data_IF_093825684606
#
_entry.id   IF_093825684606
#
_cell.length_a   1.000
_cell.length_b   1.000
_cell.length_c   1.000
_cell.angle_alpha   90.00
_cell.angle_beta   90.00
_cell.angle_gamma   90.00
#
_symmetry.space_group_name_H-M   'P 1'
#
loop_
_entity.id
_entity.type
_entity.pdbx_description
1 polymer ?
#
# COMPACT_ATOMS: atom_id res chain seq x y z
N UNK A 1 20.65 72.46 -7.64
CA UNK A 1 21.17 71.02 -7.58
C UNK A 1 20.83 69.93 -6.76
N UNK A 2 19.40 69.48 -7.18
CA UNK A 2 18.91 68.97 -8.15
C UNK A 2 19.91 67.62 -8.47
N UNK A 3 19.34 66.28 -8.24
CA UNK A 3 18.13 65.72 -8.89
C UNK A 3 17.03 64.69 -8.15
N UNK A 4 16.27 64.75 -8.32
CA UNK A 4 15.04 63.53 -7.48
C UNK A 4 14.68 62.74 -9.18
N UNK A 5 14.68 61.49 -8.95
CA UNK A 5 14.13 60.17 -10.11
C UNK A 5 14.50 59.13 -8.86
N UNK A 6 13.54 57.88 -8.89
CA UNK A 6 12.07 57.63 -9.45
C UNK A 6 12.43 56.26 -8.34
N UNK A 7 10.74 55.86 -7.95
CA UNK A 7 10.03 54.96 -8.32
C UNK A 7 9.26 54.61 -9.04
N UNK A 8 9.34 54.05 -10.47
CA UNK A 8 8.78 52.71 -10.40
C UNK A 8 9.67 51.50 -11.45
N UNK A 9 9.34 50.07 -11.56
CA UNK A 9 8.97 49.47 -12.54
C UNK A 9 8.71 48.03 -12.41
N UNK A 10 7.46 47.82 -11.83
CA UNK A 10 6.62 46.36 -11.92
C UNK A 10 7.22 46.10 -13.28
N UNK A 11 7.40 45.02 -13.48
CA UNK A 11 7.31 43.99 -14.50
C UNK A 11 7.58 42.64 -14.39
N UNK A 12 5.99 42.12 -13.84
CA UNK A 12 5.88 40.65 -14.30
C UNK A 12 6.39 39.77 -15.26
N UNK A 13 7.31 38.92 -15.46
CA UNK A 13 6.60 37.08 -15.62
C UNK A 13 7.74 36.52 -16.15
N UNK A 14 7.41 35.30 -15.40
CA UNK A 14 8.12 34.32 -16.08
C UNK A 14 9.42 33.58 -16.75
N UNK A 15 10.05 32.67 -15.63
CA UNK A 15 11.22 31.98 -16.34
C UNK A 15 11.62 30.90 -15.44
N UNK A 16 11.40 29.73 -16.02
CA UNK A 16 11.20 28.11 -15.91
C UNK A 16 12.57 27.33 -15.73
N UNK A 17 13.54 27.10 -14.71
CA UNK A 17 14.39 26.37 -14.94
C UNK A 17 14.30 24.97 -13.61
N UNK A 18 13.05 24.20 -13.63
CA UNK A 18 13.71 22.88 -14.70
C UNK A 18 14.45 22.09 -14.17
N UNK A 19 14.08 21.27 -13.21
CA UNK A 19 14.68 19.54 -12.95
C UNK A 19 16.01 19.56 -11.56
N UNK A 20 15.35 19.22 -10.73
CA UNK A 20 15.07 17.85 -9.94
C UNK A 20 14.38 17.00 -9.29
N UNK A 21 13.63 16.62 -9.95
CA UNK A 21 11.99 15.91 -9.54
C UNK A 21 12.87 14.74 -8.16
N UNK A 22 12.59 15.49 -7.08
CA UNK A 22 12.51 14.50 -5.29
C UNK A 22 11.23 14.71 -5.82
N UNK A 23 10.03 13.67 -6.17
CA UNK A 23 8.88 13.18 -6.11
C UNK A 23 8.60 12.88 -4.27
N UNK A 24 8.88 13.69 -3.46
CA UNK A 24 8.19 13.21 -2.16
C UNK A 24 6.66 14.13 -2.42
N UNK A 25 6.18 12.24 -2.85
CA UNK A 25 4.59 12.14 -2.86
C UNK A 25 4.42 12.46 -1.09
N UNK A 26 4.14 13.77 -0.79
CA UNK A 26 3.28 13.93 -0.09
C UNK A 26 1.86 13.89 0.09
N UNK A 27 1.71 12.47 0.15
CA UNK A 27 0.01 12.18 0.02
C UNK A 27 -0.88 13.39 0.47
N UNK A 28 -1.68 14.07 -0.16
CA UNK A 28 -2.49 14.87 0.41
C UNK A 28 -3.44 13.96 0.91
N UNK A 29 -3.98 13.28 1.89
CA UNK A 29 -4.76 12.95 2.87
C UNK A 29 -6.49 13.24 2.29
N UNK A 30 -6.42 12.83 0.88
CA UNK A 30 -7.96 13.42 0.32
C UNK A 30 -8.50 12.47 0.65
N UNK A 31 -9.47 12.77 2.14
CA UNK A 31 -10.54 12.24 2.66
C UNK A 31 -11.76 11.76 1.77
N UNK A 32 -11.76 12.28 0.36
CA UNK A 32 -12.48 12.01 -0.63
C UNK A 32 -12.96 10.85 -0.84
N UNK A 33 -11.77 9.71 -0.73
CA UNK A 33 -11.78 8.08 -1.03
C UNK A 33 -12.50 7.32 -0.03
N UNK A 34 -12.52 7.70 1.46
CA UNK A 34 -13.25 6.96 2.51
C UNK A 34 -14.39 7.40 2.73
N UNK A 35 -14.72 9.04 2.48
CA UNK A 35 -16.10 9.32 2.17
C UNK A 35 -16.85 8.56 1.34
N UNK A 36 -15.85 8.82 0.17
CA UNK A 36 -17.16 7.82 -1.13
C UNK A 36 -17.98 6.71 -0.69
N UNK A 37 -16.26 5.64 -0.11
CA UNK A 37 -16.24 4.37 0.73
C UNK A 37 -17.61 4.14 1.51
N UNK A 38 -17.37 5.20 2.29
CA UNK A 38 -18.43 5.31 3.52
C UNK A 38 -19.91 5.23 2.89
N UNK A 39 -19.92 6.21 2.55
CA UNK A 39 -21.76 6.85 1.20
C UNK A 39 -22.21 5.55 0.24
N UNK A 40 -21.41 4.89 0.15
CA UNK A 40 -21.92 3.39 -1.02
C UNK A 40 -22.88 2.93 -0.26
N UNK A 41 -23.65 2.55 -1.32
CA UNK A 41 -24.81 1.64 -1.46
C UNK A 41 -24.36 0.52 -0.30
N UNK A 42 -24.93 -0.45 0.78
CA UNK A 42 -25.08 -1.36 1.45
C UNK A 42 -25.34 -2.32 -0.06
N UNK A 43 -25.91 -2.56 -0.45
CA UNK A 43 -26.45 -3.50 -1.77
C UNK A 43 -25.52 -3.76 -2.66
N UNK A 44 -24.79 -2.53 -3.06
CA UNK A 44 -23.64 -2.75 -3.90
C UNK A 44 -22.41 -3.66 -3.16
N UNK A 45 -22.43 -3.45 -2.43
CA UNK A 45 -21.08 -4.03 -1.11
C UNK A 45 -21.20 -5.37 -1.30
N UNK A 46 -22.61 -6.02 -0.67
CA UNK A 46 -23.14 -7.11 -0.90
C UNK A 46 -22.95 -8.09 -2.01
N UNK A 47 -23.21 -7.52 -3.05
CA UNK A 47 -22.91 -8.05 -4.50
C UNK A 47 -22.06 -8.76 -4.34
N UNK A 48 -20.74 -8.84 -4.09
CA UNK A 48 -19.01 -9.36 -3.90
C UNK A 48 -18.86 -9.49 -2.31
N UNK A 49 -19.60 -10.83 -1.71
CA UNK A 49 -18.88 -11.13 -0.42
C UNK A 49 -17.70 -10.96 0.24
N UNK A 50 -16.87 -11.27 -0.61
CA UNK A 50 -15.58 -11.62 -0.77
C UNK A 50 -14.54 -10.33 -0.56
N UNK A 51 -13.80 -10.01 0.53
CA UNK A 51 -13.45 -8.80 0.58
C UNK A 51 -12.01 -8.78 -0.39
N UNK A 52 -11.86 -9.53 -0.97
CA UNK A 52 -10.81 -9.54 -1.72
C UNK A 52 -10.74 -9.35 -3.27
N UNK A 53 -11.59 -9.96 -4.03
CA UNK A 53 -12.14 -9.64 -5.08
C UNK A 53 -13.27 -8.06 -5.11
N UNK A 54 -13.55 -7.82 -3.91
CA UNK A 54 -14.83 -6.46 -3.56
C UNK A 54 -13.61 -5.60 -4.02
N UNK A 55 -12.57 -5.30 -3.18
CA UNK A 55 -11.30 -4.51 -3.61
C UNK A 55 -10.65 -4.42 -4.94
N UNK A 56 -10.75 -5.35 -5.37
CA UNK A 56 -9.78 -5.83 -6.66
C UNK A 56 -10.66 -5.13 -7.99
N UNK A 57 -12.43 -5.47 -7.88
CA UNK A 57 -12.85 -4.56 -8.76
C UNK A 57 -13.37 -3.39 -8.53
N UNK A 58 -12.86 -2.68 -7.12
CA UNK A 58 -13.29 -0.79 -7.12
C UNK A 58 -11.97 -0.14 -6.89
N UNK A 59 -10.58 -0.83 -7.13
CA UNK A 59 -9.26 -0.46 -7.51
C UNK A 59 -8.81 0.59 -8.16
N UNK A 60 -9.93 0.99 -9.19
CA UNK A 60 -10.11 2.28 -9.71
C UNK A 60 -10.45 3.15 -9.44
N UNK A 61 -11.82 2.81 -8.27
CA UNK A 61 -12.23 4.16 -7.64
C UNK A 61 -11.78 4.31 -6.49
N UNK A 62 -11.20 3.39 -5.57
CA UNK A 62 -10.15 3.48 -4.85
C UNK A 62 -9.02 3.33 -4.56
N UNK A 63 -7.66 3.83 -5.55
CA UNK A 63 -6.77 3.65 -5.18
C UNK A 63 -6.07 3.38 -4.05
N UNK A 64 -6.09 4.17 -3.60
CA UNK A 64 -5.30 4.18 -1.86
C UNK A 64 -5.89 3.31 -0.97
N UNK A 65 -7.39 3.68 -1.00
CA UNK A 65 -8.32 2.39 0.12
C UNK A 65 -8.04 0.90 -0.71
N UNK A 66 -8.00 0.22 -1.47
CA UNK A 66 -8.03 -1.11 -2.05
C UNK A 66 -6.00 -1.22 -1.80
N UNK A 67 -5.55 -0.41 -1.55
CA UNK A 67 -4.04 -1.14 -1.83
C UNK A 67 -4.08 -1.17 -0.17
N UNK A 68 -4.45 -0.34 0.65
CA UNK A 68 -4.87 -0.50 2.44
C UNK A 68 -5.47 -1.93 2.71
N UNK A 69 -6.19 -1.63 2.14
CA UNK A 69 -7.35 -3.15 2.61
C UNK A 69 -6.32 -4.54 1.88
N UNK A 70 -5.81 -4.87 0.59
CA UNK A 70 -4.96 -5.56 0.30
C UNK A 70 -4.08 -5.70 1.30
N UNK A 71 -3.34 -4.82 1.92
CA UNK A 71 -2.16 -5.23 2.96
C UNK A 71 -3.06 -5.61 4.27
N UNK A 72 -3.91 -4.97 5.13
CA UNK A 72 -4.73 -5.71 6.00
C UNK A 72 -5.05 -6.98 5.80
N UNK A 73 -5.78 -7.22 5.01
CA UNK A 73 -6.44 -8.61 4.15
C UNK A 73 -5.43 -9.71 4.20
N UNK A 74 -4.31 -9.31 4.28
CA UNK A 74 -2.97 -9.70 3.79
C UNK A 74 -2.19 -10.40 5.00
N UNK A 75 -2.96 -9.77 6.03
CA UNK A 75 -2.24 -10.30 8.06
C UNK A 75 -2.96 -12.12 7.97
N UNK A 76 -2.56 -12.88 8.53
CA UNK A 76 -3.22 -13.81 8.89
C UNK A 76 -3.78 -13.72 10.32
N UNK A 77 -4.90 -14.44 10.84
CA UNK A 77 -5.55 -13.90 11.69
C UNK A 77 -4.92 -14.92 13.08
N UNK A 78 -3.73 -15.15 12.63
CA UNK A 78 -3.51 -16.23 13.75
C UNK A 78 -1.84 -16.59 13.35
N UNK A 79 -1.35 -16.62 14.28
CA UNK A 79 0.48 -17.80 14.35
C UNK A 79 0.09 -19.32 13.68
N UNK A 80 -1.28 -19.86 13.48
CA UNK A 80 -0.94 -21.18 13.68
C UNK A 80 -0.51 -21.59 12.20
N UNK A 81 -0.92 -20.81 10.97
CA UNK A 81 0.09 -21.00 10.00
C UNK A 81 1.43 -21.12 9.55
N UNK A 82 1.89 -20.18 10.12
CA UNK A 82 3.30 -19.86 10.67
C UNK A 82 3.99 -21.37 11.56
N UNK A 83 3.37 -21.29 12.26
CA UNK A 83 3.37 -22.93 13.37
C UNK A 83 3.62 -23.75 13.10
N UNK A 84 2.56 -24.32 11.95
CA UNK A 84 2.25 -25.38 10.81
C UNK A 84 2.99 -25.54 10.15
N UNK A 85 3.94 -23.82 9.38
CA UNK A 85 5.53 -24.35 8.42
C UNK A 85 6.88 -24.92 9.07
N UNK A 86 6.31 -23.87 10.40
CA UNK A 86 7.81 -24.57 11.70
C UNK A 86 7.65 -26.28 11.61
N UNK A 87 6.43 -26.51 12.57
CA UNK A 87 6.28 -27.59 12.68
C UNK A 87 6.37 -29.10 11.29
N UNK A 88 6.13 -28.72 10.44
CA UNK A 88 6.04 -29.14 8.91
C UNK A 88 7.86 -29.44 8.62
N UNK A 89 8.53 -28.09 8.85
CA UNK A 89 10.13 -28.21 8.39
C UNK A 89 11.04 -28.60 9.95
N UNK A 90 9.98 -28.73 10.91
CA UNK A 90 11.00 -29.75 11.94
C UNK A 90 11.01 -30.96 11.76
N UNK A 91 9.72 -31.27 11.14
CA UNK A 91 9.46 -32.82 11.00
C UNK A 91 10.53 -33.38 9.48
N UNK A 92 10.60 -32.36 8.76
CA UNK A 92 11.19 -32.68 7.13
C UNK A 92 12.68 -32.94 7.79
N UNK A 93 12.93 -32.43 8.78
CA UNK A 93 14.50 -31.86 9.43
C UNK A 93 14.91 -33.31 10.12
N UNK A 94 14.18 -33.85 10.62
CA UNK A 94 14.07 -34.45 11.61
C UNK A 94 14.22 -36.29 10.73
N UNK A 95 12.94 -36.00 10.05
CA UNK A 95 12.69 -37.55 9.40
C UNK A 95 13.85 -37.93 8.78
N UNK A 96 15.01 -36.70 8.08
CA UNK A 96 15.89 -37.40 6.74
C UNK A 96 17.39 -37.72 8.04
N UNK A 97 17.47 -37.54 9.04
CA UNK A 97 18.47 -38.12 9.82
C UNK A 97 17.59 -39.50 10.86
N UNK A 98 16.66 -39.66 10.69
CA UNK A 98 16.18 -41.01 11.53
C UNK A 98 16.13 -42.93 10.38
N UNK A 99 16.45 -42.72 9.53
CA UNK A 99 16.77 -43.72 8.88
C UNK A 99 18.30 -44.34 8.94
N UNK A 100 19.21 -44.31 9.67
CA UNK A 100 20.00 -45.21 8.88
C UNK A 100 19.96 -46.56 10.12
N UNK A 101 19.90 -47.62 9.19
CA UNK A 101 20.02 -48.61 9.94
C UNK A 101 21.27 -49.12 10.23
N UNK A 102 21.66 -49.41 12.03
CA UNK A 102 22.45 -49.82 12.52
C UNK A 102 23.17 -51.20 12.06
N UNK A 103 22.42 -52.02 11.70
CA UNK A 103 22.47 -53.11 10.87
C UNK A 103 23.53 -53.20 9.72
N UNK A 104 23.60 -52.04 8.92
CA UNK A 104 24.62 -51.98 7.93
C UNK A 104 26.30 -51.30 8.33
N UNK A 105 26.39 -51.76 9.48
CA UNK A 105 27.55 -51.56 9.85
C UNK A 105 28.54 -52.51 10.20
#
# INVERSE_FOLDING_TARGET
>A
MEDQFADPDDHSNNGIDTLSTTTTTTAVFRNDELDKYLKMNIEEIHKIPNPLPFWKHYQQKFPCLSLLARRLFSIPVTSAAVERSFSAAGLAVTERRSSLDPQTL
#
